data_IF_865573551819
#
_entry.id   IF_865573551819
#
_cell.length_a   1.000
_cell.length_b   1.000
_cell.length_c   1.000
_cell.angle_alpha   90.00
_cell.angle_beta   90.00
_cell.angle_gamma   90.00
#
_symmetry.space_group_name_H-M   'P 1'
#
loop_
_entity.id
_entity.type
_entity.pdbx_description
1 polymer ?
2 polymer ?
3 non-polymer ?
4 non-polymer ?
5 water ?
#
# COMPACT_ATOMS: atom_id res chain seq x y z
N UNK A 15 -15.74 3.22 2.61
CA UNK A 15 -16.58 3.88 3.62
C UNK A 15 -16.87 5.30 3.09
N UNK A 16 -17.23 6.23 3.97
CA UNK A 16 -17.60 7.55 3.54
C UNK A 16 -16.34 8.32 3.14
N UNK A 17 -16.51 9.41 2.35
CA UNK A 17 -15.47 10.40 2.10
C UNK A 17 -14.82 10.91 3.39
N UNK A 18 -15.68 11.32 4.33
CA UNK A 18 -15.26 11.95 5.57
C UNK A 18 -14.26 11.12 6.34
N UNK A 19 -14.49 9.81 6.43
CA UNK A 19 -13.56 8.93 7.16
C UNK A 19 -12.16 8.95 6.53
N UNK A 20 -12.10 8.84 5.21
CA UNK A 20 -10.81 8.85 4.47
C UNK A 20 -10.19 10.23 4.45
N UNK A 21 -11.06 11.23 4.43
CA UNK A 21 -10.68 12.62 4.23
C UNK A 21 -10.32 13.32 5.54
N UNK A 22 -11.11 13.08 6.57
CA UNK A 22 -10.98 13.75 7.86
C UNK A 22 -10.25 12.93 8.90
N UNK A 23 -10.27 11.59 8.78
CA UNK A 23 -9.57 10.74 9.73
C UNK A 23 -8.75 9.68 9.00
N UNK A 24 -8.94 8.40 9.28
CA UNK A 24 -8.24 7.29 8.62
C UNK A 24 -9.05 6.02 8.88
N UNK A 25 -8.85 5.00 8.04
CA UNK A 25 -9.45 3.69 8.28
C UNK A 25 -8.31 2.74 8.72
N UNK A 26 -8.43 2.12 9.92
CA UNK A 26 -7.42 1.19 10.42
C UNK A 26 -7.68 -0.21 9.90
N UNK A 27 -6.61 -0.96 9.66
CA UNK A 27 -6.72 -2.38 9.41
C UNK A 27 -5.53 -3.12 9.96
N UNK A 28 -5.75 -4.35 10.38
CA UNK A 28 -4.68 -5.26 10.74
C UNK A 28 -4.25 -6.08 9.54
N UNK A 29 -2.95 -6.37 9.46
CA UNK A 29 -2.44 -7.25 8.44
C UNK A 29 -1.08 -7.86 8.84
N UNK A 30 -0.67 -8.89 8.11
CA UNK A 30 0.73 -9.31 8.16
C UNK A 30 1.50 -8.73 6.98
N UNK A 31 2.76 -8.37 7.25
CA UNK A 31 3.60 -7.64 6.34
C UNK A 31 4.68 -8.60 5.89
N UNK A 32 4.55 -9.09 4.65
CA UNK A 32 5.59 -9.96 4.04
C UNK A 32 6.86 -9.19 3.69
N UNK A 33 6.81 -7.87 3.62
CA UNK A 33 7.99 -7.06 3.34
C UNK A 33 7.79 -6.19 2.10
N UNK A 34 8.85 -5.51 1.70
CA UNK A 34 8.85 -4.78 0.47
C UNK A 34 10.02 -5.20 -0.37
N UNK A 35 9.94 -4.99 -1.69
CA UNK A 35 11.00 -5.36 -2.58
C UNK A 35 10.97 -4.41 -3.76
N UNK A 36 12.13 -4.15 -4.32
CA UNK A 36 12.30 -3.11 -5.37
C UNK A 36 11.73 -3.64 -6.66
N UNK A 37 10.97 -2.83 -7.37
CA UNK A 37 10.48 -3.20 -8.69
C UNK A 37 10.87 -2.15 -9.71
N UNK A 38 10.79 -2.55 -10.96
CA UNK A 38 11.19 -1.74 -12.09
C UNK A 38 10.15 -0.70 -12.57
N UNK A 39 8.87 -0.85 -12.23
CA UNK A 39 7.82 -0.03 -12.83
C UNK A 39 6.92 0.40 -11.73
N UNK A 40 6.16 1.50 -11.96
CA UNK A 40 5.25 2.00 -10.96
C UNK A 40 3.91 1.21 -10.92
N UNK A 41 3.67 0.34 -11.88
CA UNK A 41 2.37 -0.38 -11.95
C UNK A 41 2.54 -1.68 -12.71
N UNK A 42 1.46 -2.46 -12.73
CA UNK A 42 1.30 -3.50 -13.71
C UNK A 42 1.11 -4.83 -13.00
N UNK A 43 0.31 -5.71 -13.60
CA UNK A 43 -0.07 -6.98 -12.99
C UNK A 43 1.11 -7.90 -12.85
N UNK A 44 1.88 -8.06 -13.92
CA UNK A 44 3.07 -8.87 -13.89
C UNK A 44 4.07 -8.41 -12.86
N UNK A 45 4.22 -7.08 -12.73
CA UNK A 45 5.21 -6.52 -11.81
C UNK A 45 4.89 -6.94 -10.37
N UNK A 46 3.65 -6.74 -9.98
CA UNK A 46 3.22 -7.03 -8.65
C UNK A 46 3.25 -8.56 -8.41
N UNK A 47 2.81 -9.35 -9.40
CA UNK A 47 2.84 -10.83 -9.22
C UNK A 47 4.25 -11.32 -9.02
N UNK A 48 5.23 -10.79 -9.77
CA UNK A 48 6.63 -11.19 -9.56
C UNK A 48 7.14 -10.80 -8.18
N UNK A 49 6.76 -9.62 -7.71
CA UNK A 49 7.08 -9.24 -6.36
C UNK A 49 6.45 -10.13 -5.29
N UNK A 50 5.17 -10.45 -5.44
CA UNK A 50 4.50 -11.24 -4.44
C UNK A 50 5.17 -12.62 -4.39
N UNK A 51 5.47 -13.18 -5.53
CA UNK A 51 6.19 -14.44 -5.54
C UNK A 51 7.56 -14.38 -4.85
N UNK A 52 8.33 -13.33 -5.11
CA UNK A 52 9.63 -13.19 -4.45
C UNK A 52 9.50 -13.15 -2.93
N UNK A 53 8.55 -12.39 -2.44
CA UNK A 53 8.36 -12.24 -1.04
C UNK A 53 7.69 -13.48 -0.38
N UNK A 54 6.92 -14.26 -1.14
CA UNK A 54 6.41 -15.53 -0.62
C UNK A 54 7.56 -16.50 -0.49
N UNK A 55 8.46 -16.53 -1.47
CA UNK A 55 9.64 -17.34 -1.37
C UNK A 55 10.46 -16.96 -0.15
N UNK A 56 10.70 -15.63 0.07
CA UNK A 56 11.47 -15.19 1.25
C UNK A 56 10.80 -15.57 2.57
N UNK A 57 9.49 -15.40 2.62
CA UNK A 57 8.75 -15.73 3.81
C UNK A 57 8.86 -17.24 4.15
N UNK A 58 8.74 -18.07 3.12
CA UNK A 58 8.88 -19.52 3.32
C UNK A 58 10.26 -19.86 3.88
N UNK A 59 11.27 -19.18 3.37
CA UNK A 59 12.63 -19.39 3.91
C UNK A 59 12.69 -18.96 5.36
N UNK A 60 12.16 -17.79 5.63
CA UNK A 60 12.16 -17.32 7.00
C UNK A 60 11.40 -18.21 7.97
N UNK A 61 10.29 -18.77 7.53
CA UNK A 61 9.54 -19.73 8.36
C UNK A 61 10.37 -20.97 8.66
N UNK A 62 11.17 -21.44 7.69
CA UNK A 62 12.08 -22.54 7.95
C UNK A 62 13.22 -22.17 8.91
N UNK A 63 13.45 -20.87 9.11
CA UNK A 63 14.34 -20.35 10.12
C UNK A 63 13.64 -20.14 11.47
N UNK A 64 12.35 -20.39 11.53
CA UNK A 64 11.57 -20.30 12.78
C UNK A 64 11.03 -18.92 12.97
N UNK A 65 10.93 -18.09 11.91
CA UNK A 65 10.44 -16.72 12.07
C UNK A 65 8.99 -16.63 11.65
N UNK A 66 8.22 -15.81 12.36
CA UNK A 66 6.87 -15.43 11.93
C UNK A 66 6.97 -14.11 11.12
N UNK A 67 6.06 -13.85 10.20
CA UNK A 67 6.08 -12.51 9.58
C UNK A 67 5.41 -11.54 10.53
N UNK A 68 5.88 -10.28 10.54
CA UNK A 68 5.34 -9.33 11.51
C UNK A 68 3.89 -8.93 11.25
N UNK A 69 3.21 -8.61 12.33
CA UNK A 69 1.89 -8.05 12.25
C UNK A 69 2.10 -6.54 12.23
N UNK A 70 1.24 -5.87 11.47
CA UNK A 70 1.25 -4.42 11.40
C UNK A 70 -0.17 -3.88 11.45
N UNK A 71 -0.27 -2.62 11.78
CA UNK A 71 -1.52 -1.90 11.55
C UNK A 71 -1.34 -0.89 10.43
N UNK A 72 -2.31 -0.85 9.52
CA UNK A 72 -2.36 0.12 8.45
C UNK A 72 -3.45 1.12 8.75
N UNK A 73 -3.09 2.39 8.52
CA UNK A 73 -4.00 3.53 8.60
C UNK A 73 -4.04 4.15 7.23
N UNK A 74 -5.20 4.07 6.58
CA UNK A 74 -5.38 4.55 5.23
C UNK A 74 -6.23 5.84 5.25
N UNK A 75 -5.77 6.85 4.52
CA UNK A 75 -6.42 8.14 4.45
C UNK A 75 -6.12 8.77 3.11
N UNK A 76 -6.74 9.91 2.84
CA UNK A 76 -6.28 10.73 1.67
C UNK A 76 -4.84 11.20 1.73
N UNK A 77 -4.21 11.18 2.91
CA UNK A 77 -2.81 11.59 3.00
C UNK A 77 -1.81 10.46 2.82
N UNK A 78 -2.23 9.22 2.96
CA UNK A 78 -1.29 8.10 2.79
C UNK A 78 -1.68 6.80 3.46
N UNK A 79 -0.70 5.91 3.50
CA UNK A 79 -0.75 4.64 4.23
C UNK A 79 0.37 4.62 5.24
N UNK A 80 0.02 4.68 6.52
CA UNK A 80 0.96 4.50 7.63
C UNK A 80 1.04 3.05 8.08
N UNK A 81 2.25 2.55 8.26
CA UNK A 81 2.44 1.18 8.67
C UNK A 81 2.97 1.31 10.08
N UNK A 82 2.18 0.84 11.04
CA UNK A 82 2.51 0.87 12.47
C UNK A 82 2.86 -0.51 13.08
N UNK A 83 3.76 -0.48 14.06
CA UNK A 83 3.96 -1.64 14.95
C UNK A 83 2.71 -1.66 15.83
N UNK A 84 1.90 -2.74 15.77
CA UNK A 84 0.52 -2.73 16.33
C UNK A 84 0.44 -2.61 17.85
N UNK A 85 1.46 -3.08 18.57
CA UNK A 85 1.49 -2.96 20.04
C UNK A 85 1.88 -1.54 20.43
N UNK A 86 3.09 -1.11 20.03
CA UNK A 86 3.58 0.27 20.34
C UNK A 86 2.89 1.43 19.58
N UNK A 87 2.14 1.12 18.52
CA UNK A 87 1.58 2.12 17.60
C UNK A 87 2.64 3.09 17.07
N UNK A 88 3.88 2.63 17.02
CA UNK A 88 5.00 3.40 16.52
C UNK A 88 5.05 3.27 14.97
N UNK A 89 5.16 4.41 14.29
CA UNK A 89 5.16 4.49 12.82
C UNK A 89 6.44 3.89 12.28
N UNK A 90 6.36 2.84 11.47
CA UNK A 90 7.59 2.29 10.87
C UNK A 90 7.80 2.76 9.41
N UNK A 91 6.70 3.03 8.71
CA UNK A 91 6.72 3.64 7.37
C UNK A 91 5.52 4.59 7.28
N UNK A 92 5.72 5.76 6.67
CA UNK A 92 4.59 6.59 6.21
C UNK A 92 4.71 6.72 4.67
N UNK A 93 3.80 6.05 3.96
CA UNK A 93 3.83 6.07 2.49
C UNK A 93 2.84 7.17 2.05
N UNK A 94 3.36 8.36 1.75
CA UNK A 94 2.52 9.48 1.34
C UNK A 94 1.73 9.06 0.14
N UNK A 95 0.45 9.40 0.12
CA UNK A 95 -0.41 8.87 -0.94
C UNK A 95 0.10 9.24 -2.35
N UNK A 96 0.59 10.47 -2.51
CA UNK A 96 1.06 10.91 -3.84
C UNK A 96 2.35 10.24 -4.34
N UNK A 97 3.04 9.48 -3.48
CA UNK A 97 4.11 8.57 -3.89
C UNK A 97 3.70 7.13 -4.11
N UNK A 98 2.44 6.80 -3.88
CA UNK A 98 1.94 5.45 -4.16
C UNK A 98 1.31 5.51 -5.54
N UNK A 99 1.81 4.69 -6.47
CA UNK A 99 1.45 4.72 -7.83
C UNK A 99 0.35 3.72 -8.15
N UNK A 100 0.26 2.62 -7.39
CA UNK A 100 -0.59 1.47 -7.73
C UNK A 100 -0.89 0.64 -6.49
N UNK A 101 -2.10 0.10 -6.39
CA UNK A 101 -2.47 -0.89 -5.37
C UNK A 101 -3.28 -1.96 -6.04
N UNK A 102 -3.14 -3.20 -5.59
CA UNK A 102 -3.85 -4.34 -6.18
C UNK A 102 -4.08 -5.45 -5.16
N UNK A 103 -5.16 -6.21 -5.39
CA UNK A 103 -5.32 -7.49 -4.68
C UNK A 103 -4.73 -8.55 -5.60
N UNK A 104 -4.56 -9.73 -5.07
CA UNK A 104 -3.99 -10.83 -5.83
C UNK A 104 -5.17 -11.71 -6.26
N UNK A 105 -5.42 -11.82 -7.56
CA UNK A 105 -6.55 -12.66 -8.06
C UNK A 105 -6.41 -14.17 -7.74
N UNK A 106 -5.21 -14.62 -7.42
CA UNK A 106 -5.06 -16.06 -7.15
C UNK A 106 -4.73 -16.32 -5.70
N UNK A 107 -4.77 -15.29 -4.86
CA UNK A 107 -4.72 -15.51 -3.44
C UNK A 107 -5.44 -14.31 -2.72
N UNK A 108 -6.74 -14.51 -2.46
CA UNK A 108 -7.67 -13.56 -1.74
C UNK A 108 -6.97 -12.69 -0.71
N UNK A 109 -6.22 -13.31 0.20
CA UNK A 109 -5.60 -12.59 1.32
C UNK A 109 -4.43 -11.65 0.99
N UNK A 110 -3.82 -11.79 -0.18
CA UNK A 110 -2.65 -11.00 -0.53
C UNK A 110 -3.11 -9.66 -1.14
N UNK A 111 -2.47 -8.57 -0.74
CA UNK A 111 -2.66 -7.31 -1.41
C UNK A 111 -1.36 -6.52 -1.33
N UNK A 112 -1.23 -5.53 -2.22
CA UNK A 112 0.07 -4.88 -2.46
C UNK A 112 -0.14 -3.43 -2.84
N UNK A 113 0.92 -2.65 -2.66
CA UNK A 113 1.01 -1.38 -3.32
C UNK A 113 2.47 -1.08 -3.65
N UNK A 114 2.63 -0.18 -4.62
CA UNK A 114 3.90 0.29 -5.13
C UNK A 114 4.01 1.74 -4.74
N UNK A 115 5.10 2.05 -4.06
CA UNK A 115 5.41 3.37 -3.52
C UNK A 115 6.79 3.76 -3.96
N UNK A 116 6.97 4.99 -4.40
CA UNK A 116 8.25 5.46 -4.80
C UNK A 116 8.97 6.00 -3.57
N UNK A 117 10.13 5.43 -3.33
CA UNK A 117 10.83 5.69 -2.08
C UNK A 117 11.37 7.12 -2.00
N UNK A 118 10.95 7.80 -0.93
CA UNK A 118 11.61 8.99 -0.37
C UNK A 118 13.13 8.94 -0.54
N UNK A 119 13.77 7.92 0.06
CA UNK A 119 15.25 7.78 0.08
C UNK A 119 15.87 7.71 -1.33
N UNK A 120 15.47 6.71 -2.12
CA UNK A 120 16.31 6.19 -3.20
C UNK A 120 15.92 6.43 -4.67
N UNK A 121 14.75 7.01 -4.95
CA UNK A 121 14.14 7.02 -6.31
C UNK A 121 13.68 5.63 -6.82
N UNK A 122 13.67 4.62 -5.97
CA UNK A 122 13.28 3.31 -6.48
C UNK A 122 11.81 3.02 -6.16
N UNK A 123 11.22 2.15 -6.95
CA UNK A 123 9.88 1.71 -6.69
C UNK A 123 9.95 0.52 -5.78
N UNK A 124 9.20 0.57 -4.70
CA UNK A 124 9.11 -0.50 -3.73
C UNK A 124 7.69 -1.01 -3.74
N UNK A 125 7.56 -2.32 -3.90
CA UNK A 125 6.27 -3.01 -3.77
C UNK A 125 6.20 -3.60 -2.37
N UNK A 126 5.17 -3.21 -1.63
CA UNK A 126 4.89 -3.61 -0.29
C UNK A 126 3.84 -4.69 -0.42
N UNK A 127 4.07 -5.83 0.27
CA UNK A 127 3.18 -6.99 0.16
C UNK A 127 2.67 -7.39 1.54
N UNK A 128 1.36 -7.64 1.60
CA UNK A 128 0.69 -7.87 2.86
C UNK A 128 -0.27 -9.03 2.71
N UNK A 129 -0.69 -9.49 3.85
CA UNK A 129 -1.62 -10.61 3.96
C UNK A 129 -2.72 -10.18 4.94
N UNK A 130 -3.98 -10.23 4.49
CA UNK A 130 -5.14 -10.06 5.37
C UNK A 130 -6.14 -11.18 5.22
N UNK A 131 -6.41 -11.86 6.33
CA UNK A 131 -7.40 -12.89 6.43
C UNK A 131 -8.69 -12.52 5.70
N UNK A 132 -9.31 -11.44 6.15
CA UNK A 132 -10.65 -11.11 5.73
C UNK A 132 -10.76 -9.89 4.77
N UNK A 133 -9.77 -9.00 4.78
CA UNK A 133 -10.00 -7.63 4.27
C UNK A 133 -9.16 -7.22 3.04
N UNK A 134 -8.34 -8.11 2.52
CA UNK A 134 -7.51 -7.82 1.37
C UNK A 134 -8.23 -6.98 0.27
N UNK A 135 -9.39 -7.47 -0.15
CA UNK A 135 -10.18 -6.86 -1.22
C UNK A 135 -10.65 -5.49 -0.78
N UNK A 136 -11.14 -5.44 0.47
CA UNK A 136 -11.66 -4.22 1.07
C UNK A 136 -10.56 -3.17 1.23
N UNK A 137 -9.38 -3.60 1.64
CA UNK A 137 -8.22 -2.71 1.84
C UNK A 137 -7.79 -2.08 0.51
N UNK A 138 -7.64 -2.92 -0.50
CA UNK A 138 -7.33 -2.53 -1.85
C UNK A 138 -8.37 -1.48 -2.36
N UNK A 139 -9.64 -1.78 -2.20
CA UNK A 139 -10.72 -0.81 -2.56
C UNK A 139 -10.58 0.51 -1.78
N UNK A 140 -10.26 0.42 -0.48
CA UNK A 140 -10.08 1.61 0.34
C UNK A 140 -8.93 2.50 -0.16
N UNK A 141 -7.82 1.90 -0.57
CA UNK A 141 -6.72 2.68 -1.08
C UNK A 141 -7.13 3.31 -2.40
N UNK A 142 -7.88 2.57 -3.23
CA UNK A 142 -8.42 3.10 -4.50
C UNK A 142 -9.31 4.31 -4.31
N UNK A 143 -10.13 4.25 -3.27
CA UNK A 143 -11.02 5.35 -2.90
C UNK A 143 -10.23 6.55 -2.42
N UNK A 144 -9.21 6.29 -1.58
CA UNK A 144 -8.26 7.35 -1.22
C UNK A 144 -7.68 8.03 -2.47
N UNK A 145 -7.22 7.23 -3.44
CA UNK A 145 -6.65 7.80 -4.70
C UNK A 145 -7.69 8.76 -5.31
N UNK A 146 -8.93 8.28 -5.36
CA UNK A 146 -10.02 9.02 -6.02
C UNK A 146 -10.27 10.37 -5.31
N UNK A 147 -10.46 10.33 -4.00
CA UNK A 147 -10.68 11.57 -3.22
C UNK A 147 -9.50 12.52 -3.28
N UNK A 148 -8.28 12.01 -3.09
CA UNK A 148 -7.09 12.88 -3.15
C UNK A 148 -6.95 13.54 -4.53
N UNK A 149 -7.23 12.79 -5.59
CA UNK A 149 -7.13 13.34 -6.96
C UNK A 149 -8.19 14.42 -7.19
N UNK A 150 -9.38 14.21 -6.67
CA UNK A 150 -10.40 15.22 -6.77
C UNK A 150 -10.02 16.50 -6.03
N UNK A 151 -9.47 16.39 -4.82
CA UNK A 151 -8.93 17.57 -4.13
C UNK A 151 -7.82 18.22 -4.92
N UNK A 152 -6.91 17.42 -5.42
CA UNK A 152 -5.87 17.95 -6.25
C UNK A 152 -6.41 18.77 -7.42
N UNK A 153 -7.42 18.26 -8.13
CA UNK A 153 -7.96 19.00 -9.26
C UNK A 153 -8.67 20.26 -8.85
N UNK A 154 -9.35 20.20 -7.73
CA UNK A 154 -10.09 21.33 -7.22
C UNK A 154 -9.22 22.45 -6.73
N UNK A 155 -8.00 22.13 -6.31
CA UNK A 155 -6.97 23.16 -6.02
C UNK A 155 -6.28 23.69 -7.31
N UNK A 156 -6.75 23.26 -8.49
CA UNK A 156 -6.14 23.62 -9.77
C UNK A 156 -4.74 23.08 -9.94
N UNK A 157 -4.47 21.91 -9.36
CA UNK A 157 -3.14 21.28 -9.39
C UNK A 157 -2.12 21.60 -8.28
N UNK A 158 -2.50 22.27 -7.21
CA UNK A 158 -1.52 22.81 -6.22
C UNK A 158 -1.32 21.97 -4.93
N UNK A 159 -0.60 22.56 -3.96
CA UNK A 159 -0.59 22.17 -2.53
C UNK A 159 0.16 20.87 -2.19
N UNK A 160 0.75 20.83 -0.99
CA UNK A 160 1.65 19.75 -0.51
C UNK A 160 2.58 19.23 -1.61
N UNK B 1 -7.79 -7.09 -9.83
CA UNK B 1 -8.40 -5.79 -9.39
C UNK B 1 -7.33 -4.91 -8.73
N UNK B 2 -6.93 -3.87 -9.49
CA UNK B 2 -5.97 -2.86 -9.07
C UNK B 2 -6.37 -1.41 -9.47
N UNK B 3 -5.77 -0.43 -8.82
CA UNK B 3 -6.04 1.00 -9.03
C UNK B 3 -4.72 1.71 -9.23
N UNK B 4 -4.61 2.47 -10.33
CA UNK B 4 -3.58 3.49 -10.49
C UNK B 4 -4.00 4.76 -9.81
N UNK B 5 -3.01 5.44 -9.21
CA UNK B 5 -3.22 6.71 -8.56
C UNK B 5 -2.97 7.83 -9.59
N UNK B 6 -4.05 8.49 -10.04
CA UNK B 6 -3.86 9.58 -11.01
C UNK B 6 -2.95 10.76 -10.58
N UNK B 7 -2.86 11.02 -9.28
CA UNK B 7 -2.12 12.14 -8.71
C UNK B 7 -0.62 11.91 -8.80
N UNK B 8 -0.21 10.63 -8.80
CA UNK B 8 1.18 10.25 -8.74
C UNK B 8 2.02 10.98 -9.73
N UNK B 9 1.62 10.94 -10.99
CA UNK B 9 2.43 11.42 -12.04
C UNK B 9 2.84 12.89 -11.92
N UNK B 10 2.00 13.67 -11.27
CA UNK B 10 2.22 15.09 -11.12
C UNK B 10 3.23 15.44 -10.01
N UNK B 11 3.46 14.49 -9.09
CA UNK B 11 4.41 14.68 -7.95
C UNK B 11 5.77 14.03 -8.16
N UNK B 12 6.02 13.43 -9.36
CA UNK B 12 7.33 12.87 -9.72
C UNK B 12 8.25 13.91 -10.41
#
# INVERSE_FOLDING_TARGET
>A
MNRAFSRKKDKTWMHTPEALSKHFIPYNAKFLGSTEVEQPKGTEVVRDAVRKLKFARHIKKSEGQKIPKVELQISIYGVKILEPKTKEVQHNCQLHRISFCADDKTDKRIFTFICKDSESNKHLCYVFDSEKCAEEITLTIGQAFDLAYRKFLESGGKDVETRKQIAG
>B
NGYENPTYKFFE
#
